data_IF_615643299499
#
_entry.id   IF_615643299499
#
_cell.length_a   1.000
_cell.length_b   1.000
_cell.length_c   1.000
_cell.angle_alpha   90.00
_cell.angle_beta   90.00
_cell.angle_gamma   90.00
#
_symmetry.space_group_name_H-M   'P 1'
#
loop_
_entity.id
_entity.type
_entity.pdbx_description
1 polymer ?
#
# COMPACT_ATOMS: atom_id res chain seq x y z
N UNK A 1 -19.57 4.03 1.16
CA UNK A 1 -18.84 3.64 1.96
C UNK A 1 -16.89 3.47 1.59
N UNK A 2 -15.87 3.37 2.58
CA UNK A 2 -14.92 3.41 2.44
C UNK A 2 -14.29 2.17 3.07
N UNK A 3 -13.43 1.76 1.69
CA UNK A 3 -12.40 0.14 2.75
C UNK A 3 -11.13 0.48 2.02
N UNK A 4 -10.06 0.46 3.06
CA UNK A 4 -8.65 0.24 2.78
C UNK A 4 -8.55 -1.05 3.19
N UNK A 5 -7.56 -1.04 1.29
CA UNK A 5 -6.94 -2.53 1.67
C UNK A 5 -5.11 -2.24 1.04
N UNK A 6 -4.73 -3.20 2.06
CA UNK A 6 -3.07 -3.09 1.95
C UNK A 6 -2.59 -3.90 1.01
N UNK A 7 -1.93 -3.99 0.29
CA UNK A 7 -1.29 -4.19 -1.07
C UNK A 7 -0.72 -6.06 -0.36
N UNK A 8 -0.72 -6.96 -1.08
CA UNK A 8 -0.30 -7.95 -0.64
C UNK A 8 1.15 -8.07 -0.25
N UNK A 9 1.29 -9.37 -0.59
CA UNK A 9 3.22 -9.60 0.20
C UNK A 9 4.10 -9.29 -1.11
N UNK A 10 4.92 -8.06 -0.68
CA UNK A 10 5.58 -8.14 -1.78
C UNK A 10 7.51 -8.41 -1.94
N UNK A 11 8.11 -8.31 -2.73
CA UNK A 11 9.34 -8.87 -3.13
C UNK A 11 10.33 -7.77 -1.62
N UNK A 12 10.11 -6.67 -1.56
CA UNK A 12 11.07 -5.48 -1.36
C UNK A 12 9.59 -4.27 -0.57
N UNK A 13 10.44 -3.38 -0.48
CA UNK A 13 9.68 -1.85 0.24
C UNK A 13 9.74 -0.85 -1.02
N UNK A 14 10.81 -1.07 -2.15
CA UNK A 14 11.33 -0.06 -3.37
C UNK A 14 9.89 0.07 -3.81
N UNK A 15 10.06 1.75 -4.41
CA UNK A 15 8.95 1.76 -5.16
C UNK A 15 8.49 1.14 -6.12
N UNK A 16 9.07 0.03 -6.95
CA UNK A 16 8.86 -0.80 -8.13
C UNK A 16 8.92 -2.09 -8.15
N UNK A 17 9.16 -2.52 -6.30
CA UNK A 17 8.95 -3.72 -5.77
C UNK A 17 8.01 -4.62 -6.23
N UNK A 18 7.58 -5.43 -7.01
CA UNK A 18 6.81 -5.93 -7.37
C UNK A 18 5.93 -7.29 -5.95
N UNK A 19 5.09 -7.85 -6.53
CA UNK A 19 4.17 -8.57 -5.58
C UNK A 19 5.16 -10.55 -5.90
N UNK A 20 5.32 -11.08 -4.60
CA UNK A 20 5.86 -12.09 -4.60
C UNK A 20 4.57 -13.53 -5.25
N UNK A 21 5.03 -14.34 -5.40
CA UNK A 21 4.50 -15.43 -6.01
C UNK A 21 3.32 -15.62 -4.82
N UNK A 22 3.44 -15.58 -3.60
CA UNK A 22 2.30 -15.59 -2.95
C UNK A 22 1.98 -14.46 -2.35
N UNK A 23 1.66 -13.17 -2.70
CA UNK A 23 1.51 -11.95 -2.78
C UNK A 23 0.24 -12.35 -4.10
N UNK A 24 0.98 -12.91 -5.38
CA UNK A 24 -0.10 -12.53 -6.27
C UNK A 24 -1.00 -14.00 -6.10
N UNK A 25 -0.90 -14.95 -5.39
CA UNK A 25 -2.20 -15.73 -4.92
C UNK A 25 -2.89 -14.85 -4.16
N UNK A 26 -2.66 -13.83 -3.21
CA UNK A 26 -3.41 -13.38 -2.25
C UNK A 26 -3.99 -12.83 -2.93
N UNK A 27 -3.70 -11.36 -4.04
CA UNK A 27 -4.46 -10.84 -5.05
C UNK A 27 -5.29 -11.54 -5.66
N UNK A 28 -5.67 -12.86 -6.51
CA UNK A 28 -6.57 -13.71 -7.05
C UNK A 28 -7.46 -13.61 -5.87
N UNK A 29 -6.91 -14.41 -4.77
CA UNK A 29 -8.19 -14.52 -3.71
C UNK A 29 -9.21 -13.22 -3.27
N UNK A 30 -8.82 -12.17 -3.33
CA UNK A 30 -9.62 -10.76 -3.39
C UNK A 30 -10.34 -10.52 -4.21
N UNK A 31 -10.60 -10.99 -5.67
CA UNK A 31 -11.73 -10.87 -6.43
C UNK A 31 -12.95 -11.04 -5.93
N UNK A 32 -13.18 -12.46 -5.23
CA UNK A 32 -14.73 -12.41 -4.90
C UNK A 32 -14.88 -11.74 -3.83
N UNK A 33 -14.06 -11.29 -3.17
CA UNK A 33 -14.39 -10.17 -1.80
C UNK A 33 -14.30 -9.19 -2.16
N UNK A 34 -13.68 -8.30 -3.42
CA UNK A 34 -14.26 -7.47 -3.40
C UNK A 34 -15.19 -7.18 -4.10
N UNK A 35 -15.39 -8.22 -5.24
CA UNK A 35 -16.78 -8.19 -5.80
C UNK A 35 -18.10 -7.99 -5.35
N UNK A 36 -18.43 -8.64 -4.08
CA UNK A 36 -19.59 -7.99 -2.94
C UNK A 36 -19.29 -6.64 -2.40
N UNK A 37 -18.42 -5.93 -2.42
CA UNK A 37 -18.43 -4.52 -1.77
C UNK A 37 -19.26 -3.32 -2.85
N UNK A 38 -19.79 -4.03 -4.18
CA UNK A 38 -20.34 -2.52 -4.84
C UNK A 38 -19.01 -1.68 -5.62
N UNK A 39 -18.01 -1.16 -5.14
CA UNK A 39 -16.91 -0.71 -5.49
C UNK A 39 -17.33 -0.05 -6.91
N UNK A 40 -17.78 1.72 -6.42
CA UNK A 40 -17.79 2.78 -7.42
C UNK A 40 -16.67 3.14 -8.56
N UNK A 41 -15.29 3.09 -7.12
CA UNK A 41 -14.19 3.80 -7.28
C UNK A 41 -13.20 3.08 -6.88
N UNK A 42 -11.97 3.32 -7.39
CA UNK A 42 -10.78 2.88 -6.92
C UNK A 42 -9.39 3.85 -6.68
N UNK A 43 -8.77 4.16 -5.73
CA UNK A 43 -7.72 4.68 -5.38
C UNK A 43 -6.72 4.07 -5.03
N UNK A 44 -5.50 4.51 -5.76
CA UNK A 44 -4.52 3.65 -6.03
C UNK A 44 -3.05 4.75 -5.36
N UNK A 45 -1.36 3.87 -4.47
CA UNK A 45 -0.49 4.59 -4.37
C UNK A 45 -0.50 4.48 -5.90
N UNK A 46 0.97 5.08 -5.97
CA UNK A 46 2.10 4.75 -7.34
C UNK A 46 3.16 3.84 -7.42
N UNK A 47 2.87 2.77 -5.95
CA UNK A 47 3.87 2.02 -6.02
C UNK A 47 3.42 0.47 -6.71
N UNK A 48 3.93 -0.32 -7.44
CA UNK A 48 3.91 -1.23 -8.13
C UNK A 48 3.13 -2.84 -7.68
N UNK A 49 3.54 -2.74 -6.38
CA UNK A 49 2.63 -3.55 -5.06
C UNK A 49 1.25 -3.38 -4.84
N UNK A 50 0.91 -1.95 -5.04
CA UNK A 50 -0.40 -1.81 -5.27
C UNK A 50 -1.20 -1.83 -5.78
N UNK A 51 -1.01 -1.83 -7.03
CA UNK A 51 -1.35 -1.53 -8.10
C UNK A 51 -1.43 -2.83 -8.49
N UNK A 52 -0.67 -4.29 -8.74
CA UNK A 52 -0.90 -5.42 -8.82
C UNK A 52 -1.48 -6.37 -7.76
N UNK A 53 -2.27 -5.56 -6.64
CA UNK A 53 -2.56 -6.55 -5.41
C UNK A 53 -3.84 -6.31 -6.23
N UNK A 54 -4.60 -4.86 -6.37
CA UNK A 54 -6.11 -4.70 -7.33
C UNK A 54 -5.98 -5.05 -8.84
N UNK A 55 -5.34 -5.53 -9.49
CA UNK A 55 -5.33 -6.06 -11.05
C UNK A 55 -6.04 -6.68 -11.48
N UNK A 56 -5.65 -8.13 -10.39
CA UNK A 56 -7.04 -8.86 -11.05
C UNK A 56 -8.23 -9.08 -10.85
N UNK A 57 -8.51 -7.67 -10.05
CA UNK A 57 -10.07 -7.27 -9.74
C UNK A 57 -10.33 -6.52 -10.82
N UNK A 58 -9.95 -5.64 -11.23
CA UNK A 58 -9.62 -4.62 -12.02
C UNK A 58 -9.83 -5.36 -13.72
N UNK A 59 -8.75 -6.65 -14.10
CA UNK A 59 -9.27 -6.92 -15.07
C UNK A 59 -10.81 -7.83 -15.43
N UNK A 60 -11.43 -7.98 -14.31
CA UNK A 60 -12.89 -8.80 -14.00
C UNK A 60 -13.69 -7.34 -14.15
N UNK A 61 -13.57 -6.63 -13.93
CA UNK A 61 -14.52 -5.51 -13.35
C UNK A 61 -14.03 -4.41 -13.88
N UNK A 62 -14.32 -3.52 -13.91
CA UNK A 62 -14.71 -2.12 -15.17
C UNK A 62 -14.37 -0.85 -14.24
N UNK A 63 -14.15 -1.19 -12.69
CA UNK A 63 -14.00 -0.03 -11.94
C UNK A 63 -12.83 0.70 -12.47
N UNK A 64 -13.68 2.35 -12.36
CA UNK A 64 -12.65 3.30 -12.33
C UNK A 64 -11.13 3.28 -11.37
N UNK A 65 -10.19 3.28 -12.19
CA UNK A 65 -9.43 3.83 -11.06
C UNK A 65 -8.08 5.00 -11.02
N UNK A 66 -8.07 5.76 -10.21
CA UNK A 66 -7.34 6.77 -9.90
C UNK A 66 -5.94 6.42 -9.09
N UNK A 67 -4.82 7.21 -9.74
CA UNK A 67 -3.79 7.61 -8.81
C UNK A 67 -3.27 8.55 -8.35
N UNK A 68 -3.20 8.40 -6.81
CA UNK A 68 -3.02 9.34 -5.95
C UNK A 68 -1.81 9.49 -5.25
N UNK A 69 -1.22 9.96 -5.76
CA UNK A 69 0.52 10.14 -5.35
C UNK A 69 0.34 10.68 -3.67
N UNK A 70 -0.47 10.96 -2.95
CA UNK A 70 -0.43 11.01 -1.24
C UNK A 70 -1.42 9.89 -0.38
N UNK A 71 -1.32 8.80 -1.43
CA UNK A 71 -1.39 7.24 -0.43
C UNK A 71 0.03 6.75 -0.93
N UNK A 72 1.10 7.34 -1.47
CA UNK A 72 2.14 7.11 -1.26
C UNK A 72 3.10 6.35 0.06
N UNK A 73 3.52 5.27 0.67
CA UNK A 73 4.45 5.83 1.84
C UNK A 73 4.96 6.89 1.84
N UNK A 74 5.42 7.29 3.12
CA UNK A 74 6.05 8.43 2.96
C UNK A 74 7.51 8.22 3.62
N UNK A 75 8.50 8.50 2.71
CA UNK A 75 9.87 8.03 2.28
C UNK A 75 10.12 8.79 3.65
N UNK A 76 10.94 8.30 4.81
CA UNK A 76 11.82 8.86 5.60
C UNK A 76 13.80 8.98 5.58
N UNK A 77 13.96 8.68 4.20
CA UNK A 77 15.24 8.56 4.31
C UNK A 77 15.01 7.96 2.63
N UNK A 78 16.28 8.99 2.10
CA UNK A 78 16.47 8.59 0.15
C UNK A 78 17.66 7.78 0.39
N UNK A 79 18.44 7.75 1.33
CA UNK A 79 19.54 6.47 1.56
C UNK A 79 18.87 4.69 2.31
N UNK A 80 19.83 4.31 1.87
CA UNK A 80 19.57 2.92 2.68
C UNK A 80 19.95 3.17 4.15
N UNK A 81 19.56 2.96 5.46
CA UNK A 81 19.94 2.98 6.65
C UNK A 81 20.45 1.59 6.99
N UNK A 82 21.28 1.15 7.74
CA UNK A 82 21.64 -0.12 8.12
C UNK A 82 20.77 -0.21 9.53
N UNK A 83 20.40 0.55 10.07
CA UNK A 83 19.78 0.71 11.22
C UNK A 83 18.06 1.31 11.26
N UNK A 84 17.45 0.90 9.89
CA UNK A 84 16.23 1.77 9.83
C UNK A 84 15.01 1.19 10.68
N UNK A 85 14.91 0.01 11.15
CA UNK A 85 14.18 -0.14 12.36
C UNK A 85 14.30 0.90 13.54
N UNK A 86 15.57 1.33 14.02
CA UNK A 86 15.84 2.15 15.09
C UNK A 86 15.20 3.41 14.91
N UNK A 87 15.46 4.05 13.57
CA UNK A 87 15.46 5.47 13.47
C UNK A 87 13.96 5.43 13.10
N UNK A 88 13.33 4.23 12.23
CA UNK A 88 12.02 4.47 12.32
C UNK A 88 11.13 4.53 13.96
N UNK A 89 11.81 3.68 14.37
CA UNK A 89 11.15 3.95 15.87
C UNK A 89 11.15 5.37 16.58
N UNK A 90 12.66 5.46 16.63
CA UNK A 90 12.33 7.44 16.60
C UNK A 90 11.75 8.26 16.30
N UNK A 91 10.90 8.13 15.01
CA UNK A 91 10.32 9.09 14.17
C UNK A 91 9.22 9.43 14.95
N UNK A 92 8.27 7.74 15.38
CA UNK A 92 7.06 7.86 16.39
C UNK A 92 7.74 8.88 17.95
N UNK A 93 8.74 8.62 18.02
CA UNK A 93 9.28 8.80 19.85
C UNK A 93 8.97 10.14 20.05
N UNK A 94 9.60 11.20 18.50
CA UNK A 94 9.49 12.68 18.45
C UNK A 94 8.38 13.40 18.01
N UNK A 95 7.63 12.48 17.67
CA UNK A 95 6.51 13.17 17.32
C UNK A 95 5.48 12.93 18.62
N UNK A 96 5.79 11.85 19.54
CA UNK A 96 5.40 12.15 20.94
C UNK A 96 5.78 12.79 21.79
N UNK A 97 6.69 13.23 21.62
CA UNK A 97 7.14 14.29 22.62
C UNK A 97 6.66 15.67 22.47
N UNK A 98 6.39 15.81 20.80
CA UNK A 98 6.04 17.55 20.53
C UNK A 98 4.35 17.62 20.62
N UNK A 99 3.71 16.01 20.92
CA UNK A 99 2.32 16.40 20.90
C UNK A 99 2.03 16.45 22.46
N UNK A 100 3.25 16.42 23.39
CA UNK A 100 2.96 16.67 24.72
C UNK A 100 3.18 17.88 25.38
N UNK A 101 3.45 18.86 24.04
CA UNK A 101 3.69 20.17 24.79
C UNK A 101 2.56 21.51 24.42
N UNK A 102 1.18 21.07 23.93
CA UNK A 102 0.35 21.67 23.86
C UNK A 102 -0.70 21.65 24.72
#
# INVERSE_FOLDING_TARGET
MIYVLRHCKATGQEFDAALTTDGIKSAQQLVPVLAKLNIDHIYVSEMNRTYESIKPYLTNYKTPLTYDSRLNERILSDLPIDNWLTELKMTFIIVYIMAKQV
#
